data_IF_892653386587
#
_entry.id   IF_892653386587
#
_cell.length_a   1.000
_cell.length_b   1.000
_cell.length_c   1.000
_cell.angle_alpha   90.00
_cell.angle_beta   90.00
_cell.angle_gamma   90.00
#
_symmetry.space_group_name_H-M   'P 1'
#
loop_
_entity.id
_entity.type
_entity.pdbx_description
1 polymer ?
#
# COMPACT_ATOMS: atom_id res chain seq x y z
N UNK A 1 -64.64 32.22 -30.82
CA UNK A 1 -62.96 31.92 -31.67
C UNK A 1 -62.07 32.67 -30.73
N UNK A 2 -60.74 32.69 -30.90
CA UNK A 2 -60.23 31.50 -30.32
C UNK A 2 -59.64 32.03 -28.99
N UNK A 3 -59.79 31.45 -27.45
CA UNK A 3 -59.29 30.18 -26.63
C UNK A 3 -57.62 30.45 -26.02
N UNK A 4 -57.42 30.75 -24.67
CA UNK A 4 -56.31 30.58 -23.94
C UNK A 4 -55.17 29.69 -24.20
N UNK A 5 -54.38 29.87 -25.00
CA UNK A 5 -53.24 29.31 -24.95
C UNK A 5 -52.29 29.20 -23.49
N UNK A 6 -52.67 27.68 -22.74
CA UNK A 6 -52.02 27.13 -21.77
C UNK A 6 -50.53 26.65 -22.05
N UNK A 7 -49.74 27.43 -21.72
CA UNK A 7 -48.25 27.01 -22.21
C UNK A 7 -47.82 26.12 -20.45
N UNK A 8 -48.08 24.89 -20.64
CA UNK A 8 -47.85 23.67 -19.87
C UNK A 8 -46.19 23.62 -19.87
N UNK A 9 -45.51 23.89 -18.76
CA UNK A 9 -44.53 23.78 -18.51
C UNK A 9 -44.22 22.08 -17.56
N UNK A 10 -44.14 21.37 -18.75
CA UNK A 10 -43.85 19.89 -17.93
C UNK A 10 -42.53 19.89 -17.15
N UNK A 11 -42.88 19.56 -15.84
CA UNK A 11 -41.77 19.51 -14.65
C UNK A 11 -41.18 18.01 -15.13
N UNK A 12 -40.03 17.96 -16.38
CA UNK A 12 -39.34 16.69 -16.34
C UNK A 12 -38.81 16.81 -14.70
N UNK A 13 -39.54 16.11 -13.88
CA UNK A 13 -38.78 15.02 -12.79
C UNK A 13 -38.88 13.90 -13.50
N UNK A 14 -37.20 14.09 -13.79
CA UNK A 14 -36.42 12.74 -14.27
C UNK A 14 -36.13 12.50 -12.42
N UNK A 15 -37.13 11.88 -12.03
CA UNK A 15 -36.29 10.71 -11.21
C UNK A 15 -35.62 9.85 -11.42
N UNK A 16 -34.42 10.28 -11.18
CA UNK A 16 -33.38 9.43 -10.98
C UNK A 16 -33.86 8.93 -9.46
N UNK A 17 -34.69 7.43 -9.79
CA UNK A 17 -34.55 6.80 -8.63
C UNK A 17 -33.20 5.99 -8.18
N UNK A 18 -32.57 7.03 -7.42
CA UNK A 18 -31.34 6.72 -6.86
C UNK A 18 -31.72 5.78 -5.73
N UNK A 19 -31.68 4.46 -5.82
CA UNK A 19 -32.04 3.48 -4.79
C UNK A 19 -30.69 4.01 -3.75
N UNK A 20 -31.64 4.51 -3.05
CA UNK A 20 -30.58 4.18 -1.33
C UNK A 20 -30.31 2.91 -1.07
N UNK A 21 -29.67 2.19 -1.43
CA UNK A 21 -28.59 1.07 -1.39
C UNK A 21 -28.31 1.40 0.16
N UNK A 22 -29.78 0.70 1.26
CA UNK A 22 -28.63 1.07 2.32
C UNK A 22 -26.75 0.01 2.62
N UNK A 23 -26.65 1.10 3.75
CA UNK A 23 -25.21 0.68 4.04
C UNK A 23 -24.90 -1.03 4.51
N UNK A 24 -26.33 -1.70 4.61
CA UNK A 24 -26.63 -2.97 4.56
C UNK A 24 -25.66 -4.07 3.42
N UNK A 25 -25.03 -5.19 4.01
CA UNK A 25 -24.57 -5.78 2.88
C UNK A 25 -23.21 -6.09 3.09
N UNK A 26 -22.73 -7.29 2.46
CA UNK A 26 -21.56 -7.60 2.28
C UNK A 26 -20.95 -6.65 1.52
N UNK A 27 -19.40 -6.47 1.54
CA UNK A 27 -18.47 -5.71 1.29
C UNK A 27 -17.45 -6.27 0.84
N UNK A 28 -16.92 -5.92 -0.16
CA UNK A 28 -15.09 -6.53 -0.50
C UNK A 28 -14.72 -5.04 -1.39
N UNK A 29 -13.45 -5.03 -0.23
CA UNK A 29 -12.55 -3.84 -0.05
C UNK A 29 -11.09 -4.15 -1.07
N UNK A 30 -10.50 -4.17 -1.78
CA UNK A 30 -9.40 -4.41 -2.62
C UNK A 30 -8.58 -3.31 -3.26
N UNK A 31 -7.02 -3.38 -2.14
CA UNK A 31 -6.77 -2.25 -2.28
C UNK A 31 -4.74 -3.04 -2.80
N UNK A 32 -5.04 -2.85 -3.71
CA UNK A 32 -3.64 -3.00 -4.79
C UNK A 32 -2.39 -1.93 -5.04
N UNK A 33 -1.41 -2.15 -4.86
CA UNK A 33 -0.59 -1.28 -4.20
C UNK A 33 1.03 -1.88 -4.61
N UNK A 34 1.84 -0.70 -4.54
CA UNK A 34 3.32 -1.06 -4.05
C UNK A 34 4.25 -0.20 -3.29
N UNK A 35 5.47 -0.61 -2.71
CA UNK A 35 6.29 -0.15 -2.33
C UNK A 35 7.55 -0.06 -2.69
N UNK A 36 8.20 1.18 -3.17
CA UNK A 36 9.69 1.04 -3.44
C UNK A 36 10.72 1.70 -2.37
N UNK A 37 11.56 0.30 -2.32
CA UNK A 37 12.94 0.12 -0.93
C UNK A 37 13.76 0.75 -1.79
N UNK A 38 14.33 1.96 -1.11
CA UNK A 38 15.23 2.61 -2.07
C UNK A 38 16.28 2.96 -0.87
N UNK A 39 17.67 2.57 -1.30
CA UNK A 39 19.02 2.76 -0.43
C UNK A 39 19.40 4.03 -0.84
N UNK A 40 19.25 4.87 -0.54
CA UNK A 40 20.18 6.58 -1.35
C UNK A 40 18.96 7.44 -1.00
N UNK A 41 19.66 8.18 -2.14
CA UNK A 41 18.25 9.82 -2.08
C UNK A 41 17.35 8.84 -3.20
N UNK A 42 16.00 9.82 -3.33
CA UNK A 42 15.58 9.48 -4.65
C UNK A 42 15.98 9.56 -6.06
N UNK A 43 16.83 10.32 -6.04
CA UNK A 43 17.95 11.29 -7.30
C UNK A 43 19.03 9.90 -7.41
N UNK A 44 19.21 9.70 -6.38
CA UNK A 44 20.58 8.51 -6.44
C UNK A 44 20.50 7.69 -5.44
N UNK A 45 19.86 6.73 -5.79
CA UNK A 45 19.72 5.06 -5.16
C UNK A 45 19.52 4.53 -5.59
N UNK A 46 20.07 2.88 -4.92
CA UNK A 46 19.54 1.89 -5.36
C UNK A 46 18.07 0.86 -4.99
N UNK A 47 17.36 0.09 -5.45
CA UNK A 47 16.57 -0.57 -4.38
C UNK A 47 15.62 -1.58 -5.63
N UNK A 48 14.72 -1.70 -4.95
CA UNK A 48 13.62 -2.69 -5.40
C UNK A 48 11.99 -2.66 -5.17
N UNK A 49 11.30 -2.26 -6.29
CA UNK A 49 9.69 -1.94 -5.42
C UNK A 49 9.11 -3.60 -5.94
N UNK A 50 8.09 -3.67 -4.64
CA UNK A 50 7.61 -4.88 -4.38
C UNK A 50 6.13 -4.45 -4.54
N UNK A 51 5.02 -5.02 -5.41
CA UNK A 51 4.04 -4.93 -5.46
C UNK A 51 3.31 -6.32 -4.46
N UNK A 52 1.96 -5.49 -3.94
CA UNK A 52 1.04 -6.09 -2.96
C UNK A 52 -0.03 -5.87 -3.52
N UNK A 53 -1.01 -7.06 -2.57
CA UNK A 53 -2.59 -6.64 -2.44
C UNK A 53 -2.89 -7.07 -1.21
N UNK A 54 -3.90 -6.19 -0.93
CA UNK A 54 -4.66 -6.04 0.52
C UNK A 54 -6.22 -6.45 -0.03
N UNK A 55 -6.98 -7.32 0.29
CA UNK A 55 -8.47 -7.49 0.63
C UNK A 55 -9.08 -7.71 2.02
N UNK A 56 -10.28 -6.85 1.61
CA UNK A 56 -10.64 -7.01 2.93
C UNK A 56 -12.39 -6.68 3.19
N UNK A 57 -12.88 -8.22 3.18
CA UNK A 57 -14.24 -9.16 3.46
C UNK A 57 -14.67 -7.87 4.96
N UNK A 58 -15.91 -7.06 4.98
CA UNK A 58 -16.83 -7.28 6.01
C UNK A 58 -17.90 -7.31 5.91
N UNK A 59 -18.97 -7.01 6.33
CA UNK A 59 -20.45 -7.10 6.63
C UNK A 59 -21.10 -5.91 7.14
N UNK A 60 -22.23 -5.16 6.53
CA UNK A 60 -22.90 -4.04 7.75
C UNK A 60 -24.56 -4.25 7.66
N UNK A 61 -24.98 -4.93 8.55
CA UNK A 61 -26.12 -4.94 9.26
C UNK A 61 -26.97 -4.15 10.42
N UNK A 62 -28.07 -3.55 9.61
CA UNK A 62 -29.07 -2.90 11.12
C UNK A 62 -27.59 -1.33 10.98
N UNK A 63 -27.13 -0.99 9.49
CA UNK A 63 -26.14 0.06 9.75
C UNK A 63 -24.72 0.03 11.06
N UNK A 64 -24.90 -1.24 11.36
CA UNK A 64 -23.71 -1.86 12.09
C UNK A 64 -22.54 -2.45 11.60
N UNK A 65 -21.30 -1.87 11.78
CA UNK A 65 -20.11 -3.00 11.29
C UNK A 65 -20.38 -4.64 12.22
N UNK A 66 -20.23 -5.45 11.51
CA UNK A 66 -19.73 -6.95 11.57
C UNK A 66 -18.37 -6.99 11.49
N UNK A 67 -17.78 -7.69 12.36
CA UNK A 67 -16.46 -8.42 12.51
C UNK A 67 -15.63 -8.45 11.18
N UNK A 68 -14.63 -7.68 10.16
CA UNK A 68 -14.28 -8.04 9.00
C UNK A 68 -12.60 -8.94 9.20
N UNK A 69 -12.43 -9.32 7.85
CA UNK A 69 -11.43 -9.95 7.71
C UNK A 69 -10.67 -9.80 6.59
N UNK A 70 -9.00 -9.85 6.69
CA UNK A 70 -8.12 -8.89 5.31
C UNK A 70 -7.25 -9.89 5.84
N UNK A 71 -6.80 -10.28 4.03
CA UNK A 71 -6.36 -11.13 3.49
C UNK A 71 -4.84 -9.67 3.06
N UNK A 72 -3.75 -10.11 2.80
CA UNK A 72 -2.53 -9.75 2.20
C UNK A 72 -1.60 -10.52 1.69
N UNK A 73 -0.92 -10.42 0.40
CA UNK A 73 -0.50 -11.32 -0.11
C UNK A 73 0.78 -10.19 -0.93
N UNK A 74 1.91 -11.08 -1.61
CA UNK A 74 2.89 -10.41 -3.18
C UNK A 74 2.10 -10.22 -3.92
N UNK A 75 2.22 -9.48 -5.31
CA UNK A 75 1.36 -9.47 -6.06
C UNK A 75 2.66 -9.49 -7.38
N UNK A 76 3.54 -10.62 -7.39
CA UNK A 76 4.53 -10.42 -8.37
C UNK A 76 5.46 -10.25 -7.97
N UNK A 77 6.73 -10.30 -8.53
CA UNK A 77 8.05 -10.19 -8.68
C UNK A 77 8.57 -9.10 -8.40
N UNK A 78 9.08 -8.74 -7.04
CA UNK A 78 10.74 -7.64 -7.28
C UNK A 78 10.68 -6.85 -8.61
N UNK A 79 10.43 -5.82 -8.65
CA UNK A 79 11.20 -4.65 -9.72
C UNK A 79 12.33 -4.39 -9.42
N UNK A 80 13.72 -3.91 -10.28
CA UNK A 80 14.88 -3.38 -9.74
C UNK A 80 14.79 -2.04 -10.29
N UNK A 81 15.15 -1.18 -9.08
CA UNK A 81 15.48 0.35 -9.03
C UNK A 81 16.56 0.72 -8.94
N UNK A 82 17.21 1.57 -10.14
CA UNK A 82 17.98 2.34 -10.07
C UNK A 82 17.87 3.87 -10.76
N UNK A 83 18.61 4.42 -9.64
CA UNK A 83 18.72 6.07 -9.94
C UNK A 83 19.89 6.36 -9.95
N UNK A 84 20.77 7.15 -10.74
CA UNK A 84 20.34 7.35 -12.32
C UNK A 84 20.50 5.70 -12.92
N UNK A 85 19.43 5.56 -13.70
CA UNK A 85 19.52 4.14 -14.28
C UNK A 85 20.87 3.48 -15.13
N UNK A 86 20.93 2.46 -14.48
CA UNK A 86 21.62 1.17 -14.47
C UNK A 86 22.81 1.54 -13.95
N UNK A 87 22.75 2.19 -12.79
CA UNK A 87 24.51 2.37 -11.76
C UNK A 87 23.85 1.17 -10.81
N UNK A 88 23.16 0.69 -10.78
CA UNK A 88 23.02 0.04 -9.60
C UNK A 88 22.23 -1.52 -10.42
N UNK A 89 22.63 -2.41 -9.64
CA UNK A 89 22.12 -4.11 -10.05
C UNK A 89 21.35 -4.27 -8.70
N UNK A 90 20.10 -3.83 -9.13
CA UNK A 90 19.33 -4.31 -7.53
C UNK A 90 18.62 -5.65 -7.47
N UNK A 91 18.11 -6.43 -6.44
CA UNK A 91 17.27 -7.24 -6.90
C UNK A 91 17.10 -7.92 -5.27
N UNK A 92 15.75 -8.32 -5.38
CA UNK A 92 15.67 -9.16 -3.58
C UNK A 92 16.39 -10.66 -3.32
N UNK A 93 16.74 -10.27 -2.13
CA UNK A 93 17.50 -11.83 -1.79
C UNK A 93 16.92 -12.17 -0.48
N UNK A 94 17.02 -13.64 -0.55
CA UNK A 94 16.75 -14.16 0.97
C UNK A 94 17.60 -13.42 2.08
N UNK A 95 16.70 -12.91 3.08
CA UNK A 95 17.33 -12.26 4.03
C UNK A 95 16.39 -13.00 5.37
N UNK A 96 16.91 -12.18 6.81
CA UNK A 96 16.32 -11.75 7.53
C UNK A 96 16.07 -10.79 8.70
N UNK A 97 15.05 -10.71 9.28
CA UNK A 97 14.82 -9.34 10.16
C UNK A 97 14.63 -9.57 11.51
N UNK A 98 14.78 -8.75 12.47
CA UNK A 98 14.47 -9.11 13.93
C UNK A 98 13.78 -7.96 14.18
N UNK A 99 12.76 -8.39 14.62
CA UNK A 99 11.14 -8.20 15.02
C UNK A 99 11.79 -7.24 16.41
N UNK A 100 10.16 -6.42 16.63
CA UNK A 100 10.56 -5.64 18.72
C UNK A 100 10.53 -6.50 19.50
N UNK A 101 10.38 -7.90 19.27
CA UNK A 101 10.23 -9.20 20.52
C UNK A 101 11.43 -10.12 20.48
N UNK A 102 12.68 -9.27 19.50
CA UNK A 102 13.76 -10.17 19.08
C UNK A 102 13.88 -11.58 18.73
N UNK A 103 12.49 -11.06 18.03
CA UNK A 103 12.10 -12.88 17.25
C UNK A 103 12.86 -12.60 15.45
N UNK A 104 13.57 -13.83 15.08
CA UNK A 104 14.53 -13.36 13.75
C UNK A 104 13.26 -13.82 12.74
N UNK A 105 12.87 -13.59 12.10
CA UNK A 105 11.73 -14.17 10.88
C UNK A 105 13.00 -13.88 9.23
N UNK A 106 12.49 -15.02 8.58
CA UNK A 106 12.40 -14.92 7.19
C UNK A 106 12.00 -13.39 6.02
N UNK A 107 12.72 -13.35 5.19
CA UNK A 107 12.11 -12.36 3.96
C UNK A 107 12.50 -12.57 2.67
N UNK A 108 11.54 -12.38 1.81
CA UNK A 108 10.25 -11.33 1.96
C UNK A 108 9.41 -11.89 2.71
N UNK A 109 8.87 -11.18 3.41
CA UNK A 109 7.37 -11.44 4.68
C UNK A 109 6.44 -10.30 4.91
N UNK A 110 5.03 -10.82 4.72
CA UNK A 110 3.83 -10.06 5.37
C UNK A 110 3.81 -10.54 6.59
N UNK A 111 3.87 -10.17 7.61
CA UNK A 111 3.51 -10.42 8.95
C UNK A 111 2.22 -10.86 9.37
N UNK A 112 1.39 -10.76 8.82
CA UNK A 112 -0.01 -11.32 8.72
C UNK A 112 -0.67 -11.78 7.39
N UNK A 113 -0.42 -12.80 7.15
CA UNK A 113 -1.69 -12.85 5.46
C UNK A 113 -2.81 -12.74 5.49
N UNK A 114 -3.62 -13.30 6.83
CA UNK A 114 -4.68 -13.32 7.01
C UNK A 114 -4.70 -12.34 8.63
N UNK A 115 -6.03 -11.67 8.90
CA UNK A 115 -5.90 -10.64 9.80
C UNK A 115 -7.40 -10.34 10.35
N UNK A 116 -7.59 -10.13 11.38
CA UNK A 116 -8.83 -9.38 11.68
C UNK A 116 -8.93 -7.81 11.68
N UNK A 117 -10.31 -7.73 10.43
CA UNK A 117 -10.36 -5.67 10.78
C UNK A 117 -11.81 -5.58 11.64
N UNK A 118 -11.70 -4.37 12.57
CA UNK A 118 -12.32 -3.99 13.13
C UNK A 118 -13.02 -2.65 11.98
N UNK A 119 -14.39 -2.23 12.42
CA UNK A 119 -14.68 -1.01 12.30
C UNK A 119 -15.86 -0.31 12.70
N UNK A 120 -16.53 0.83 12.32
CA UNK A 120 -17.46 1.42 12.78
C UNK A 120 -17.97 2.23 11.05
N UNK A 121 -19.35 2.02 11.35
CA UNK A 121 -20.14 2.92 10.35
C UNK A 121 -21.32 3.96 10.81
N UNK A 122 -20.99 5.42 10.26
CA UNK A 122 -20.94 6.60 10.67
C UNK A 122 -22.33 6.74 9.30
N UNK A 123 -23.47 6.36 8.94
CA UNK A 123 -24.45 6.58 7.89
C UNK A 123 -24.01 5.95 6.70
N UNK A 124 -23.34 6.26 5.81
CA UNK A 124 -23.03 5.68 4.55
C UNK A 124 -21.12 6.24 4.76
N UNK A 125 -20.72 5.91 5.71
CA UNK A 125 -18.94 6.02 5.58
C UNK A 125 -18.83 4.96 6.88
N UNK A 126 -17.89 3.97 6.01
CA UNK A 126 -16.99 2.87 7.20
C UNK A 126 -15.57 3.54 7.42
N UNK A 127 -15.11 3.52 8.93
CA UNK A 127 -14.25 3.50 9.23
C UNK A 127 -13.42 2.12 9.46
N UNK A 128 -12.64 1.72 8.90
CA UNK A 128 -11.90 0.75 9.13
C UNK A 128 -10.69 0.61 10.18
N UNK A 129 -10.32 -0.24 10.53
CA UNK A 129 -9.28 -0.32 11.82
C UNK A 129 -8.35 -1.81 11.41
N UNK A 130 -6.91 -1.76 11.40
CA UNK A 130 -6.47 -3.69 11.62
C UNK A 130 -6.86 -3.74 13.30
N UNK A 131 -7.21 -4.79 13.08
CA UNK A 131 -7.36 -5.34 14.53
C UNK A 131 -6.34 -5.50 15.61
N UNK A 132 -4.95 -5.35 15.23
CA UNK A 132 -4.18 -5.40 15.82
C UNK A 132 -3.22 -3.89 16.06
N UNK A 133 -3.04 -3.49 17.40
CA UNK A 133 -2.44 -2.17 17.78
C UNK A 133 -1.22 -2.46 17.09
N UNK A 134 -1.11 -0.95 16.81
CA UNK A 134 0.49 -0.75 16.20
C UNK A 134 2.13 -1.83 16.49
N UNK A 135 2.67 -2.22 15.87
CA UNK A 135 3.23 -1.89 14.05
C UNK A 135 1.83 -2.30 13.05
N UNK A 136 0.94 -2.81 13.40
CA UNK A 136 -0.11 -3.43 12.55
C UNK A 136 0.34 -4.52 11.85
N UNK A 137 -0.04 -4.85 10.77
CA UNK A 137 0.41 -5.51 9.37
C UNK A 137 1.90 -5.06 8.99
N UNK A 138 2.33 -5.71 7.90
CA UNK A 138 3.77 -4.88 7.56
C UNK A 138 4.64 -5.69 6.37
N UNK A 139 5.17 -5.32 5.40
CA UNK A 139 5.81 -6.26 4.52
C UNK A 139 7.42 -5.67 4.94
N UNK A 140 8.18 -7.10 5.27
CA UNK A 140 9.48 -6.46 5.88
C UNK A 140 10.10 -7.71 4.38
N UNK A 141 11.68 -6.50 3.75
CA UNK A 141 11.92 -7.10 2.56
C UNK A 141 13.30 -7.29 2.97
N UNK A 142 14.31 -7.96 2.53
CA UNK A 142 15.75 -7.70 2.05
C UNK A 142 16.08 -8.38 0.51
N UNK A 143 16.69 -7.21 0.06
CA UNK A 143 17.54 -6.63 -0.89
C UNK A 143 18.80 -6.60 -1.03
N UNK A 144 19.88 -6.90 -2.31
CA UNK A 144 20.99 -6.24 -2.18
C UNK A 144 21.24 -5.38 -3.76
N UNK A 145 21.96 -4.58 -3.23
CA UNK A 145 22.26 -3.63 -4.61
C UNK A 145 23.79 -4.02 -4.77
N UNK A 146 24.36 -4.08 -6.10
CA UNK A 146 25.49 -3.99 -6.43
C UNK A 146 25.65 -2.72 -7.76
N UNK A 147 27.42 -2.24 -7.40
CA UNK A 147 27.44 -0.71 -8.24
C UNK A 147 28.61 -1.71 -8.63
N UNK A 148 28.88 -1.35 -9.69
CA UNK A 148 30.32 -2.03 -10.68
C UNK A 148 31.13 -0.81 -11.12
N UNK A 149 30.10 0.54 -10.86
CA UNK A 149 31.56 1.71 -11.00
C UNK A 149 31.95 2.35 -9.91
N UNK A 150 33.22 2.02 -10.05
CA UNK A 150 33.89 3.14 -8.76
C UNK A 150 33.22 4.64 -8.75
N UNK A 151 33.03 5.03 -9.82
CA UNK A 151 31.99 6.58 -9.51
C UNK A 151 31.10 6.44 -8.91
N UNK A 152 29.95 5.34 -8.13
CA UNK A 152 29.16 5.24 -7.07
C UNK A 152 29.53 4.81 -5.84
N UNK A 153 31.20 4.63 -5.46
CA UNK A 153 31.65 5.21 -4.01
C UNK A 153 31.13 6.01 -3.31
N UNK A 154 30.79 7.22 -3.86
CA UNK A 154 30.43 8.09 -3.17
C UNK A 154 29.11 8.17 -3.01
N UNK A 155 27.95 7.17 -3.43
CA UNK A 155 26.88 7.24 -3.20
C UNK A 155 26.76 6.42 -1.90
N UNK A 156 27.35 5.20 -1.16
CA UNK A 156 27.57 4.31 -0.46
C UNK A 156 27.64 5.49 1.32
N UNK A 157 28.89 6.66 0.76
CA UNK A 157 28.80 7.53 2.18
C UNK A 157 27.53 8.49 1.88
N UNK A 158 26.81 9.11 0.81
CA UNK A 158 25.55 9.62 1.16
C UNK A 158 24.07 8.89 1.35
N UNK A 159 24.39 7.51 0.98
CA UNK A 159 22.86 6.89 1.65
C UNK A 159 22.80 6.36 3.09
N UNK A 160 24.09 6.50 3.86
CA UNK A 160 24.29 6.53 5.22
C UNK A 160 24.11 7.66 5.58
N UNK A 161 23.89 8.88 5.13
CA UNK A 161 23.27 10.08 5.48
C UNK A 161 22.33 9.76 5.66
N UNK A 162 21.81 9.72 4.74
CA UNK A 162 19.96 9.00 4.51
C UNK A 162 19.37 8.50 5.48
N UNK A 163 19.99 7.21 6.06
CA UNK A 163 19.57 6.26 7.23
C UNK A 163 19.07 6.83 8.53
N UNK A 164 19.74 7.87 8.86
CA UNK A 164 19.76 8.72 9.82
C UNK A 164 18.49 10.37 9.89
N UNK A 165 17.84 10.16 8.88
CA UNK A 165 16.98 11.50 8.89
C UNK A 165 15.38 10.93 9.01
N UNK A 166 15.08 10.09 8.67
CA UNK A 166 13.44 10.19 8.87
C UNK A 166 13.43 8.55 9.54
N UNK A 167 12.90 7.95 10.48
CA UNK A 167 12.10 7.31 11.31
C UNK A 167 12.25 5.95 10.58
N UNK A 168 12.66 5.41 9.39
CA UNK A 168 12.84 4.47 8.78
C UNK A 168 13.90 3.00 9.44
N UNK A 169 13.20 2.39 9.46
CA UNK A 169 14.25 1.03 10.22
C UNK A 169 14.35 0.18 9.02
N UNK A 170 15.70 0.81 8.80
CA UNK A 170 16.76 0.21 7.53
C UNK A 170 17.59 -0.03 8.20
N UNK A 171 17.82 -1.68 8.13
CA UNK A 171 19.50 -2.05 8.40
C UNK A 171 20.41 -2.57 6.92
N UNK A 172 21.69 -2.11 7.12
CA UNK A 172 22.29 -2.20 5.89
C UNK A 172 23.83 -2.82 5.94
N UNK A 173 24.16 -3.54 5.34
CA UNK A 173 25.24 -4.46 5.65
C UNK A 173 25.98 -3.93 4.11
N UNK A 174 27.10 -3.43 4.51
CA UNK A 174 28.29 -3.29 3.11
C UNK A 174 29.66 -4.14 3.07
N UNK A 175 29.71 -4.53 2.01
CA UNK A 175 30.86 -5.00 1.21
C UNK A 175 31.81 -4.81 -0.16
N UNK A 176 32.79 -4.62 -0.24
CA UNK A 176 33.75 -4.59 -1.30
C UNK A 176 34.02 -5.77 -1.56
N UNK A 177 33.50 -6.05 -2.78
CA UNK A 177 34.13 -7.22 -3.11
C UNK A 177 34.35 -6.98 -4.77
N UNK A 178 35.40 -8.71 -5.50
CA UNK A 178 36.24 -8.23 -6.59
C UNK A 178 35.05 -7.38 -7.84
N UNK A 179 33.80 -7.55 -8.03
CA UNK A 179 32.37 -7.48 -8.65
C UNK A 179 31.80 -6.10 -8.54
N UNK A 180 32.41 -5.19 -7.60
CA UNK A 180 31.62 -4.27 -7.34
C UNK A 180 31.63 -3.85 -5.64
N UNK A 181 31.09 -2.71 -5.27
CA UNK A 181 30.17 -2.71 -4.24
C UNK A 181 28.96 -2.78 -3.67
N UNK A 182 28.49 -3.65 -2.60
CA UNK A 182 27.39 -4.55 -2.74
C UNK A 182 27.06 -4.05 -1.43
N UNK A 183 25.64 -3.70 -1.29
CA UNK A 183 24.82 -2.51 0.09
C UNK A 183 23.64 -3.92 -0.48
N UNK A 184 23.71 -4.87 0.94
CA UNK A 184 22.37 -5.62 1.31
C UNK A 184 21.47 -4.83 2.52
N UNK A 185 20.36 -4.53 2.09
CA UNK A 185 19.49 -3.69 2.96
C UNK A 185 18.79 -4.35 3.57
N UNK A 186 17.74 -4.46 4.50
CA UNK A 186 16.57 -4.59 5.72
C UNK A 186 16.00 -3.99 5.52
N UNK A 187 14.60 -3.58 4.98
CA UNK A 187 13.94 -2.75 5.62
C UNK A 187 12.16 -3.59 5.90
N UNK A 188 11.47 -2.33 6.76
CA UNK A 188 9.78 -3.25 7.00
C UNK A 188 8.89 -1.14 6.58
N UNK A 189 7.86 -1.98 6.03
CA UNK A 189 7.30 -1.05 5.88
C UNK A 189 5.74 -1.48 6.11
N UNK A 190 5.14 -0.76 6.58
CA UNK A 190 3.70 -1.05 6.95
C UNK A 190 2.74 -1.38 5.94
N UNK A 191 1.66 -2.01 5.99
CA UNK A 191 0.40 -2.25 4.50
C UNK A 191 -0.70 -2.02 5.25
N UNK A 192 -1.76 -1.02 4.66
CA UNK A 192 -2.69 -0.97 4.89
C UNK A 192 -3.90 -1.94 5.58
N UNK A 193 -4.76 -1.55 6.07
CA UNK A 193 -5.02 -0.26 6.97
C UNK A 193 -3.45 -0.12 8.01
N UNK A 194 -3.10 0.85 8.22
CA UNK A 194 -1.92 1.30 9.06
C UNK A 194 -2.24 1.50 10.18
N UNK A 195 -3.98 2.41 10.19
CA UNK A 195 -4.72 2.96 11.67
C UNK A 195 -5.33 3.01 11.40
N UNK A 196 -6.17 3.68 10.50
CA UNK A 196 -7.47 3.48 9.88
C UNK A 196 -7.82 4.22 8.43
N UNK A 197 -8.88 3.40 7.90
CA UNK A 197 -8.99 3.54 6.61
C UNK A 197 -10.73 4.36 6.44
N UNK A 198 -10.74 5.18 6.19
CA UNK A 198 -12.27 6.28 5.71
C UNK A 198 -12.82 6.01 4.51
N UNK A 199 -13.85 5.32 4.30
CA UNK A 199 -14.47 5.12 2.80
C UNK A 199 -15.77 5.46 2.90
N UNK A 200 -16.67 5.57 1.49
CA UNK A 200 -17.96 6.05 1.12
C UNK A 200 -18.43 4.40 0.99
N UNK A 201 -19.48 3.70 2.06
CA UNK A 201 -20.19 2.61 1.72
C UNK A 201 -21.04 2.86 0.53
N UNK A 202 -20.34 3.15 -1.09
CA UNK A 202 -20.68 3.19 -2.52
C UNK A 202 -20.52 1.91 -3.22
N UNK A 203 -21.12 0.99 -3.69
CA UNK A 203 -21.02 0.27 -4.44
C UNK A 203 -20.55 0.38 -5.72
N UNK A 204 -19.09 -0.42 -6.11
CA UNK A 204 -18.09 0.36 -7.74
C UNK A 204 -17.50 1.39 -7.08
N UNK A 205 -17.60 1.80 -6.09
CA UNK A 205 -16.13 3.05 -4.95
C UNK A 205 -14.98 2.71 -5.92
N UNK A 206 -14.45 3.69 -6.55
CA UNK A 206 -12.60 3.42 -6.68
C UNK A 206 -12.03 4.70 -6.18
N UNK A 207 -10.65 4.54 -5.79
CA UNK A 207 -9.48 5.68 -5.41
C UNK A 207 -8.13 5.53 -5.75
N UNK A 208 -7.51 6.39 -5.99
CA UNK A 208 -6.07 6.09 -6.36
C UNK A 208 -5.47 7.13 -5.15
N UNK A 209 -4.56 6.85 -4.88
CA UNK A 209 -3.37 7.37 -4.00
C UNK A 209 -2.06 7.28 -4.87
N UNK A 210 -1.43 8.76 -5.01
CA UNK A 210 -0.33 8.51 -6.02
C UNK A 210 -0.46 8.21 -7.50
N UNK A 211 0.79 8.08 -8.08
CA UNK A 211 0.91 7.27 -9.45
C UNK A 211 1.78 5.97 -9.15
N UNK A 212 1.72 5.15 -10.40
CA UNK A 212 2.38 3.86 -10.81
C UNK A 212 3.90 4.10 -10.92
N UNK A 213 4.22 5.87 -10.65
CA UNK A 213 5.78 5.68 -11.45
C UNK A 213 6.55 6.62 -9.73
N UNK A 214 5.51 6.57 -8.76
CA UNK A 214 5.84 6.96 -7.31
C UNK A 214 6.30 5.89 -6.65
N UNK A 215 6.91 6.20 -5.43
CA UNK A 215 7.80 5.05 -4.52
C UNK A 215 6.64 4.55 -3.74
N UNK A 216 5.44 5.25 -3.78
CA UNK A 216 4.11 4.44 -3.13
C UNK A 216 3.00 5.05 -3.70
N UNK A 217 2.15 3.74 -4.49
CA UNK A 217 1.15 3.92 -5.27
C UNK A 217 -0.08 3.08 -4.68
N UNK A 218 -1.79 3.26 -4.74
CA UNK A 218 -2.28 2.57 -4.22
C UNK A 218 -3.74 2.59 -4.48
N UNK A 219 -4.34 1.57 -5.16
CA UNK A 219 -5.61 1.68 -5.88
C UNK A 219 -6.92 0.74 -4.86
N UNK A 220 -8.02 1.51 -4.76
CA UNK A 220 -8.97 0.68 -3.71
C UNK A 220 -9.90 0.96 -4.47
N UNK A 221 -10.42 -0.51 -4.65
CA UNK A 221 -12.18 -1.15 -5.06
C UNK A 221 -12.74 -1.14 -4.25
N UNK A 222 -13.68 -0.71 -3.75
CA UNK A 222 -14.91 -1.35 -2.78
C UNK A 222 -16.18 -1.46 -3.67
N UNK A 223 -16.47 -2.82 -3.52
CA UNK A 223 -17.54 -3.70 -4.32
C UNK A 223 -18.45 -4.43 -2.86
N UNK A 224 -19.54 -4.48 -3.28
CA UNK A 224 -20.84 -4.86 -3.01
C UNK A 224 -21.41 -6.16 -3.17
N UNK A 225 -21.16 -7.34 -2.47
CA UNK A 225 -21.28 -8.45 -3.04
C UNK A 225 -23.24 -8.98 -2.66
#
# INVERSE_FOLDING_TARGET
MPAPCVLSLLLCLLTSAAVAGGADGRWRLSIDGHNSYLFGEPQLGGGVRIPWQVDIEFRVRDGQFELGTASARLDGDAEPLSYPPSWFDCRQVEGTYLDSSLSLHETPRIRFAKFPVAGEVDGKVVRLRPGYEPPGNYLAVTYECVAADGRASEWFGLAERGKQVMGKRQDAEKQSRADGLHARVREVVALPPESSLELPLVDGWQFSFGTPQEQSWRRYRLVRE
#
